data_IF_131564887616
#
_entry.id   IF_131564887616
#
_cell.length_a   1.000
_cell.length_b   1.000
_cell.length_c   1.000
_cell.angle_alpha   90.00
_cell.angle_beta   90.00
_cell.angle_gamma   90.00
#
_symmetry.space_group_name_H-M   'P 1'
#
loop_
_entity.id
_entity.type
_entity.pdbx_description
1 polymer ?
#
# COMPACT_ATOMS: atom_id res chain seq x y z
N UNK A 1 -3.88 -12.20 14.05
CA UNK A 1 -4.42 -11.61 14.24
C UNK A 1 -4.03 -10.34 15.55
N UNK A 2 -3.97 -9.21 15.36
CA UNK A 2 -3.77 -8.18 16.04
C UNK A 2 -3.76 -7.34 16.65
N UNK A 3 -5.26 -7.50 17.01
CA UNK A 3 -6.08 -7.23 18.18
C UNK A 3 -6.02 -8.14 19.28
N UNK A 4 -5.70 -7.93 20.49
CA UNK A 4 -5.29 -8.93 21.57
C UNK A 4 -6.67 -10.00 21.82
N UNK A 5 -6.41 -11.09 22.29
CA UNK A 5 -7.38 -12.07 23.07
C UNK A 5 -8.13 -11.15 23.84
N UNK A 6 -10.02 -11.40 23.92
CA UNK A 6 -10.67 -10.85 25.47
C UNK A 6 -10.82 -9.89 25.04
N UNK A 7 -10.56 -8.77 23.96
CA UNK A 7 -10.94 -7.37 23.67
C UNK A 7 -12.68 -7.26 23.09
N UNK A 8 -13.73 -6.90 23.82
CA UNK A 8 -14.93 -7.09 23.30
C UNK A 8 -14.72 -5.70 21.82
N UNK A 9 -15.49 -5.74 21.02
CA UNK A 9 -16.07 -4.81 19.88
C UNK A 9 -17.47 -4.65 19.86
N UNK A 10 -18.15 -5.22 20.44
CA UNK A 10 -19.57 -5.35 19.86
C UNK A 10 -20.63 -5.89 21.20
N UNK A 11 -21.51 -4.70 21.58
CA UNK A 11 -22.18 -4.86 22.25
C UNK A 11 -24.02 -5.07 21.87
N UNK A 12 -24.37 -6.41 22.64
CA UNK A 12 -25.77 -6.55 22.06
C UNK A 12 -26.82 -5.76 22.57
N UNK A 13 -27.69 -5.27 21.63
CA UNK A 13 -28.40 -4.15 21.67
C UNK A 13 -29.51 -4.20 23.19
N UNK A 14 -29.72 -5.49 22.84
CA UNK A 14 -30.95 -6.13 23.79
C UNK A 14 -30.53 -6.85 24.99
N UNK A 15 -29.56 -7.77 25.33
CA UNK A 15 -28.93 -8.32 26.08
C UNK A 15 -28.01 -7.78 26.54
N UNK A 16 -27.03 -6.52 26.22
CA UNK A 16 -25.76 -6.04 26.68
C UNK A 16 -24.83 -6.42 26.90
N UNK A 17 -24.38 -7.99 26.46
CA UNK A 17 -23.52 -8.78 26.32
C UNK A 17 -22.76 -8.02 25.77
N UNK A 18 -21.44 -7.98 26.05
CA UNK A 18 -19.83 -7.70 25.34
C UNK A 18 -19.52 -8.90 24.52
N UNK A 19 -19.20 -9.02 23.08
CA UNK A 19 -18.40 -10.01 22.49
C UNK A 19 -17.58 -9.59 21.18
N UNK A 20 -16.69 -10.45 20.78
CA UNK A 20 -15.75 -9.94 19.84
C UNK A 20 -16.05 -10.64 18.65
N UNK A 21 -16.82 -9.78 17.96
CA UNK A 21 -17.03 -10.10 16.28
C UNK A 21 -16.55 -9.37 15.70
N UNK A 22 -15.54 -8.49 15.73
CA UNK A 22 -14.69 -8.15 14.74
C UNK A 22 -13.25 -8.34 15.18
N UNK A 23 -12.38 -8.29 13.95
CA UNK A 23 -10.91 -9.20 13.91
C UNK A 23 -9.84 -8.40 12.93
N UNK A 24 -8.97 -7.97 14.03
CA UNK A 24 -7.91 -7.35 12.52
C UNK A 24 -6.65 -8.71 12.29
N UNK A 25 -6.44 -8.96 10.99
CA UNK A 25 -5.50 -9.63 10.65
C UNK A 25 -4.77 -9.11 10.06
N UNK A 26 -3.10 -9.05 9.92
CA UNK A 26 -1.96 -8.46 9.70
C UNK A 26 -1.13 -10.38 9.20
N UNK A 27 0.01 -9.50 7.56
CA UNK A 27 0.65 -10.57 7.57
C UNK A 27 1.65 -10.25 8.16
N UNK A 28 2.58 -11.76 8.23
CA UNK A 28 3.81 -11.68 9.23
C UNK A 28 4.64 -10.71 8.88
N UNK A 29 5.05 -10.79 7.28
CA UNK A 29 5.54 -9.36 6.82
C UNK A 29 5.69 -8.29 7.32
N UNK A 30 4.31 -8.05 7.71
CA UNK A 30 3.78 -6.69 7.97
C UNK A 30 3.78 -6.40 9.63
N UNK A 31 3.88 -7.59 10.17
CA UNK A 31 4.27 -7.32 11.65
C UNK A 31 5.16 -6.20 12.30
N UNK A 32 6.48 -6.17 11.90
CA UNK A 32 7.15 -5.05 11.89
C UNK A 32 7.09 -3.53 11.82
N UNK A 33 5.97 -3.83 11.11
CA UNK A 33 5.37 -2.39 11.30
C UNK A 33 3.98 -2.01 12.31
N UNK A 34 3.98 -3.06 12.87
CA UNK A 34 2.65 -2.71 13.51
C UNK A 34 3.21 -2.05 14.90
N UNK A 35 2.57 -0.94 15.28
CA UNK A 35 3.13 -0.15 16.64
C UNK A 35 1.91 -0.55 17.69
N UNK A 36 1.03 -0.25 17.30
CA UNK A 36 -0.50 -0.77 18.23
C UNK A 36 -1.69 -1.21 17.41
N UNK A 37 -2.79 -2.38 18.20
CA UNK A 37 -3.85 -2.12 17.41
C UNK A 37 -5.18 -2.54 18.82
N UNK A 38 -5.61 -1.68 19.15
CA UNK A 38 -6.81 -1.69 20.52
C UNK A 38 -8.16 -1.32 19.79
N UNK A 39 -9.18 -1.37 20.77
CA UNK A 39 -10.35 -0.48 20.34
C UNK A 39 -9.97 0.88 20.97
N UNK A 40 -11.32 1.92 19.78
CA UNK A 40 -11.07 3.34 20.00
C UNK A 40 -12.16 3.56 20.60
N UNK A 41 -13.32 3.44 22.00
CA UNK A 41 -14.04 3.70 22.50
C UNK A 41 -14.76 5.30 22.13
N UNK A 42 -13.28 5.94 22.07
CA UNK A 42 -13.93 7.24 22.49
C UNK A 42 -14.17 7.50 20.73
N UNK A 43 -13.82 7.20 19.61
CA UNK A 43 -14.37 7.35 18.33
C UNK A 43 -15.35 6.75 17.57
N UNK A 44 -16.55 6.35 19.16
CA UNK A 44 -17.81 5.71 18.66
C UNK A 44 -18.54 6.47 18.00
N UNK A 45 -19.12 6.07 17.14
CA UNK A 45 -20.44 7.25 16.56
C UNK A 45 -21.90 6.77 17.50
N UNK A 46 -22.40 7.84 18.12
CA UNK A 46 -23.78 7.64 18.92
C UNK A 46 -24.60 6.52 18.43
N UNK A 47 -25.17 6.10 19.16
CA UNK A 47 -25.92 4.74 18.50
C UNK A 47 -25.36 3.59 17.88
N UNK A 48 -24.01 3.51 17.86
CA UNK A 48 -23.78 2.18 17.12
C UNK A 48 -23.16 1.01 18.32
N UNK A 49 -24.06 -0.20 17.40
CA UNK A 49 -23.58 -1.48 18.91
C UNK A 49 -22.27 -1.46 18.71
N UNK A 50 -21.02 -1.56 17.86
CA UNK A 50 -19.99 -1.61 17.83
C UNK A 50 -18.98 -0.58 18.01
N UNK A 51 -17.77 -0.91 18.55
CA UNK A 51 -16.59 -0.71 19.26
C UNK A 51 -15.65 -0.51 17.65
N UNK A 52 -15.17 0.82 17.44
CA UNK A 52 -14.09 0.67 16.29
C UNK A 52 -12.81 0.04 16.75
N UNK A 53 -12.22 -0.23 16.15
CA UNK A 53 -10.64 -0.79 16.20
C UNK A 53 -9.69 -0.16 15.55
N UNK A 54 -8.60 0.62 16.37
CA UNK A 54 -7.86 1.48 15.65
C UNK A 54 -6.59 0.68 15.75
N UNK A 55 -5.59 0.56 14.41
CA UNK A 55 -4.36 0.39 14.18
C UNK A 55 -3.51 1.31 13.82
N UNK A 56 -2.59 1.13 14.39
CA UNK A 56 -1.57 2.11 13.91
C UNK A 56 -0.39 1.20 13.60
N UNK A 57 -0.09 1.92 12.36
CA UNK A 57 1.19 1.30 11.37
C UNK A 57 2.25 2.08 11.51
N UNK A 58 3.30 1.52 11.70
CA UNK A 58 4.78 2.41 11.04
C UNK A 58 4.79 1.98 9.28
N UNK A 59 4.29 3.16 8.95
CA UNK A 59 4.79 2.90 7.17
C UNK A 59 5.69 4.07 6.88
N UNK A 60 6.81 4.32 7.66
CA UNK A 60 7.57 5.06 7.29
C UNK A 60 8.72 4.42 6.43
N UNK A 61 8.75 4.73 4.97
CA UNK A 61 9.61 4.80 4.06
C UNK A 61 10.57 5.81 4.10
N UNK A 62 11.73 4.78 4.01
CA UNK A 62 13.21 5.42 3.65
C UNK A 62 12.88 6.33 2.66
N UNK A 63 12.96 7.62 2.46
CA UNK A 63 12.63 8.47 1.02
C UNK A 63 14.52 8.26 0.57
N UNK A 64 14.17 7.78 -0.43
CA UNK A 64 15.23 7.80 -1.19
C UNK A 64 15.18 8.81 -2.31
N UNK A 65 16.13 9.80 -2.74
CA UNK A 65 16.36 10.55 -4.02
C UNK A 65 15.74 9.24 -4.78
N UNK A 66 14.83 9.79 -5.48
CA UNK A 66 14.66 9.27 -6.71
C UNK A 66 15.63 9.28 -8.15
N UNK A 67 15.84 8.58 -8.32
CA UNK A 67 16.97 7.88 -9.39
C UNK A 67 17.33 9.17 -10.42
N UNK A 68 17.98 9.61 -10.76
CA UNK A 68 17.92 10.85 -12.08
C UNK A 68 16.98 10.12 -13.53
N UNK A 69 15.90 10.38 -13.67
CA UNK A 69 15.22 9.97 -14.64
C UNK A 69 15.25 10.60 -15.98
N UNK A 70 15.34 10.83 -16.99
CA UNK A 70 15.24 11.01 -18.56
C UNK A 70 13.80 11.78 -18.62
N UNK A 71 13.41 13.15 -18.32
CA UNK A 71 12.39 13.83 -18.33
C UNK A 71 11.94 14.11 -20.24
N UNK A 72 11.15 13.22 -20.69
CA UNK A 72 10.65 12.93 -21.96
C UNK A 72 10.42 14.12 -22.35
N UNK A 73 9.64 15.12 -21.10
CA UNK A 73 9.08 16.47 -21.59
C UNK A 73 9.92 17.39 -22.03
N UNK A 74 11.10 17.38 -21.67
CA UNK A 74 12.13 18.25 -21.74
C UNK A 74 13.17 17.88 -22.74
N UNK A 75 12.72 17.08 -23.41
CA UNK A 75 13.57 16.35 -24.59
C UNK A 75 14.09 17.26 -25.58
N UNK A 76 15.15 17.31 -26.42
CA UNK A 76 15.02 18.08 -27.17
C UNK A 76 14.62 17.03 -28.80
N UNK A 77 12.98 16.72 -29.00
CA UNK A 77 12.39 15.34 -29.74
C UNK A 77 12.94 16.12 -31.53
N UNK A 78 13.75 17.05 -31.89
CA UNK A 78 14.12 16.86 -33.38
C UNK A 78 15.67 16.23 -33.10
N UNK A 79 16.28 17.16 -32.41
CA UNK A 79 17.73 16.01 -31.99
C UNK A 79 17.60 14.84 -32.08
N UNK A 80 16.54 14.29 -30.69
CA UNK A 80 16.14 13.08 -30.60
C UNK A 80 15.92 11.99 -32.00
N UNK A 81 14.95 12.55 -32.86
CA UNK A 81 14.55 12.05 -33.94
C UNK A 81 15.66 11.88 -34.77
N UNK A 82 16.04 13.06 -35.02
CA UNK A 82 17.76 12.85 -35.86
C UNK A 82 18.70 11.56 -35.39
N UNK A 83 18.84 11.73 -34.32
CA UNK A 83 20.11 10.76 -33.99
C UNK A 83 19.71 9.49 -33.72
N UNK A 84 18.19 9.25 -33.69
CA UNK A 84 17.24 8.16 -34.04
C UNK A 84 17.21 7.19 -35.14
N UNK A 85 17.27 7.80 -36.07
CA UNK A 85 17.52 8.26 -37.46
C UNK A 85 18.68 7.26 -37.74
N UNK A 86 19.80 8.27 -37.69
CA UNK A 86 21.25 7.61 -37.64
C UNK A 86 22.01 6.29 -37.35
N UNK A 87 20.92 6.50 -35.69
CA UNK A 87 21.23 4.51 -35.45
C UNK A 87 20.45 3.36 -36.13
N UNK A 88 19.38 3.72 -36.11
CA UNK A 88 18.54 2.75 -36.92
C UNK A 88 19.04 2.44 -37.99
N UNK A 89 20.05 2.99 -38.52
CA UNK A 89 20.47 2.60 -40.30
C UNK A 89 21.76 1.64 -39.91
N UNK A 90 21.91 1.43 -38.84
CA UNK A 90 23.60 0.83 -38.54
C UNK A 90 22.86 -0.74 -38.07
N UNK A 91 21.43 -0.73 -37.44
CA UNK A 91 20.64 -2.41 -37.17
C UNK A 91 20.59 -3.05 -38.88
N UNK A 92 20.64 -4.36 -38.68
CA UNK A 92 20.83 -5.05 -39.93
C UNK A 92 18.50 -4.93 -40.34
N UNK A 93 18.89 -4.77 -41.46
CA UNK A 93 17.42 -5.37 -41.74
C UNK A 93 16.80 -6.69 -40.51
N UNK A 94 15.50 -6.67 -40.43
CA UNK A 94 15.04 -7.83 -39.91
C UNK A 94 15.20 -9.27 -41.07
N UNK A 95 16.02 -10.34 -40.30
CA UNK A 95 16.10 -11.69 -41.03
C UNK A 95 15.28 -12.45 -40.18
N UNK A 96 14.91 -13.57 -41.10
CA UNK A 96 14.53 -14.79 -40.47
C UNK A 96 15.76 -15.55 -39.79
N UNK A 97 15.11 -16.01 -38.41
CA UNK A 97 15.72 -17.06 -37.06
C UNK A 97 16.30 -18.44 -38.43
N UNK A 98 17.08 -18.60 -38.39
CA UNK A 98 17.43 -20.13 -38.94
C UNK A 98 17.85 -20.55 -38.16
N UNK A 99 17.01 -21.96 -37.94
CA UNK A 99 17.61 -22.75 -36.96
C UNK A 99 18.54 -24.17 -37.41
#
# INVERSE_FOLDING_TARGET
MVLPPGIPTFQAPTTRIWTRLDNVFLSEDARHALITCDVAPETTTNGADHIPIATILNLSLVHTKPPIRYNFRLTDWKEFQKQLDEELKTIPQPQELTT
#
